data_IF_359380298241
#
_entry.id   IF_359380298241
#
_cell.length_a   1.000
_cell.length_b   1.000
_cell.length_c   1.000
_cell.angle_alpha   90.00
_cell.angle_beta   90.00
_cell.angle_gamma   90.00
#
_symmetry.space_group_name_H-M   'P 1'
#
loop_
_entity.id
_entity.type
_entity.pdbx_description
1 polymer ?
#
# COMPACT_ATOMS: atom_id res chain seq x y z
N UNK A 1 -75.97 -51.84 -14.24
CA UNK A 1 -75.75 -51.36 -15.17
C UNK A 1 -75.19 -50.01 -15.99
N UNK A 2 -74.79 -49.65 -14.75
CA UNK A 2 -73.00 -49.47 -14.88
C UNK A 2 -72.09 -48.57 -15.54
N UNK A 3 -71.28 -47.93 -15.38
CA UNK A 3 -70.20 -47.06 -15.49
C UNK A 3 -70.45 -45.80 -15.88
N UNK A 4 -69.85 -44.93 -15.25
CA UNK A 4 -69.43 -43.37 -15.98
C UNK A 4 -68.18 -43.80 -16.66
N UNK A 5 -68.26 -42.91 -17.87
CA UNK A 5 -67.17 -42.40 -19.18
C UNK A 5 -65.84 -42.18 -18.35
N UNK A 6 -65.07 -42.62 -18.27
CA UNK A 6 -63.66 -41.89 -17.88
C UNK A 6 -63.05 -41.03 -18.52
N UNK A 7 -62.51 -40.56 -17.63
CA UNK A 7 -61.74 -39.59 -18.23
C UNK A 7 -60.52 -39.84 -18.25
N UNK A 8 -59.76 -40.14 -19.36
CA UNK A 8 -58.30 -40.03 -19.75
C UNK A 8 -57.92 -39.07 -19.72
N UNK A 9 -56.81 -38.82 -18.27
CA UNK A 9 -56.11 -38.34 -17.72
C UNK A 9 -54.69 -38.81 -18.81
N UNK A 10 -54.55 -38.16 -19.67
CA UNK A 10 -53.25 -38.33 -20.32
C UNK A 10 -52.10 -37.71 -19.26
N UNK A 11 -51.65 -38.14 -18.56
CA UNK A 11 -50.48 -38.01 -17.91
C UNK A 11 -49.51 -37.63 -18.75
N UNK A 12 -48.85 -35.76 -19.09
CA UNK A 12 -47.66 -35.81 -19.31
C UNK A 12 -46.63 -35.80 -18.92
N UNK A 13 -45.44 -36.75 -19.77
CA UNK A 13 -44.37 -37.22 -19.39
C UNK A 13 -43.50 -36.56 -18.10
N UNK A 14 -43.12 -37.16 -16.96
CA UNK A 14 -42.14 -36.26 -16.25
C UNK A 14 -41.29 -36.16 -17.02
N UNK A 15 -40.88 -34.89 -16.96
CA UNK A 15 -39.59 -33.92 -17.66
C UNK A 15 -38.70 -34.19 -16.52
N UNK A 16 -38.21 -35.47 -16.14
CA UNK A 16 -36.71 -35.56 -15.53
C UNK A 16 -36.18 -34.07 -15.62
N UNK A 17 -35.82 -33.24 -14.48
CA UNK A 17 -34.83 -32.03 -14.57
C UNK A 17 -33.91 -32.36 -14.84
N UNK A 18 -33.30 -32.63 -15.94
CA UNK A 18 -32.18 -32.48 -16.50
C UNK A 18 -31.04 -31.72 -15.60
N UNK A 19 -30.13 -32.19 -14.45
CA UNK A 19 -29.17 -31.22 -13.29
C UNK A 19 -28.14 -31.00 -14.47
N UNK A 20 -28.34 -30.21 -15.56
CA UNK A 20 -27.41 -29.17 -16.15
C UNK A 20 -26.50 -28.75 -15.69
N UNK A 21 -25.53 -29.26 -15.03
CA UNK A 21 -23.61 -28.66 -14.58
C UNK A 21 -23.68 -27.27 -15.39
N UNK A 22 -24.63 -27.03 -15.30
CA UNK A 22 -24.54 -25.24 -15.61
C UNK A 22 -24.18 -24.26 -14.21
N UNK A 23 -23.16 -25.10 -13.56
CA UNK A 23 -22.37 -24.34 -12.67
C UNK A 23 -21.15 -23.63 -12.92
N UNK A 24 -20.82 -23.43 -14.16
CA UNK A 24 -19.88 -23.06 -14.90
C UNK A 24 -19.70 -21.39 -14.92
N UNK A 25 -21.14 -20.54 -15.40
CA UNK A 25 -21.30 -18.78 -14.88
C UNK A 25 -21.40 -18.87 -13.87
N UNK A 26 -21.80 -19.11 -12.80
CA UNK A 26 -21.74 -18.93 -11.44
C UNK A 26 -20.29 -18.96 -10.73
N UNK A 27 -19.69 -20.35 -10.48
CA UNK A 27 -18.72 -20.66 -10.22
C UNK A 27 -17.63 -19.83 -10.85
N UNK A 28 -17.08 -19.44 -12.48
CA UNK A 28 -16.32 -18.24 -12.82
C UNK A 28 -16.54 -17.49 -11.92
N UNK A 29 -17.42 -16.53 -11.58
CA UNK A 29 -18.32 -15.10 -11.68
C UNK A 29 -17.28 -15.56 -10.59
N UNK A 30 -17.47 -16.39 -9.60
CA UNK A 30 -17.12 -16.49 -8.39
C UNK A 30 -15.50 -16.11 -8.12
N UNK A 31 -15.05 -17.12 -9.12
CA UNK A 31 -13.57 -17.29 -8.90
C UNK A 31 -12.83 -15.83 -9.14
N UNK A 32 -13.77 -15.12 -10.43
CA UNK A 32 -13.46 -14.18 -10.75
C UNK A 32 -13.38 -12.94 -9.61
N UNK A 33 -14.49 -12.85 -8.88
CA UNK A 33 -14.67 -11.44 -7.90
C UNK A 33 -13.50 -11.95 -7.12
N UNK A 34 -13.23 -13.37 -6.32
CA UNK A 34 -12.10 -13.88 -5.78
C UNK A 34 -11.25 -13.37 -5.98
N UNK A 35 -10.34 -13.19 -7.47
CA UNK A 35 -9.46 -12.53 -7.58
C UNK A 35 -9.20 -11.44 -7.60
N UNK A 36 -10.26 -10.44 -8.35
CA UNK A 36 -10.72 -9.01 -8.22
C UNK A 36 -10.75 -8.74 -6.75
N UNK A 37 -11.30 -9.29 -6.47
CA UNK A 37 -10.85 -8.80 -4.67
C UNK A 37 -9.40 -8.58 -4.22
N UNK A 38 -9.15 -9.69 -4.68
CA UNK A 38 -7.20 -9.95 -3.76
C UNK A 38 -6.65 -9.18 -4.49
N UNK A 39 -6.82 -9.01 -5.67
CA UNK A 39 -5.76 -7.80 -6.43
C UNK A 39 -6.46 -6.34 -5.93
N UNK A 40 -7.80 -5.79 -5.83
CA UNK A 40 -7.85 -4.58 -5.18
C UNK A 40 -7.35 -4.48 -3.16
N UNK A 41 -7.24 -5.73 -2.98
CA UNK A 41 -6.75 -5.45 -1.42
C UNK A 41 -5.46 -5.23 -1.88
N UNK A 42 -4.82 -5.99 -2.53
CA UNK A 42 -3.19 -5.69 -2.39
C UNK A 42 -3.23 -4.01 -2.75
N UNK A 43 -3.77 -3.52 -3.97
CA UNK A 43 -3.69 -2.23 -4.02
C UNK A 43 -3.94 -1.17 -3.07
N UNK A 44 -5.09 -1.38 -2.65
CA UNK A 44 -5.59 -0.45 -1.32
C UNK A 44 -4.51 -0.88 0.03
N UNK A 45 -4.11 -2.13 0.18
CA UNK A 45 -3.33 -2.29 1.45
C UNK A 45 -1.67 -1.85 1.00
N UNK A 46 -1.13 -1.85 -0.07
CA UNK A 46 -0.18 -0.74 -0.43
C UNK A 46 -0.38 0.23 -0.36
N UNK A 47 -1.29 0.96 -1.40
CA UNK A 47 -1.69 1.98 -1.02
C UNK A 47 -1.27 3.35 0.21
N UNK A 48 -2.35 1.85 1.34
CA UNK A 48 -2.68 2.48 3.18
C UNK A 48 -0.92 2.91 3.49
N UNK A 49 0.02 1.43 3.21
CA UNK A 49 1.71 1.45 3.93
C UNK A 49 2.32 2.31 3.25
N UNK A 50 1.76 3.00 1.94
CA UNK A 50 2.76 4.42 1.44
C UNK A 50 2.12 5.20 1.69
N UNK A 51 0.69 5.65 2.36
CA UNK A 51 0.29 6.91 3.11
C UNK A 51 1.00 6.99 4.01
N UNK A 52 1.14 5.75 5.03
CA UNK A 52 1.79 6.00 6.52
C UNK A 52 3.11 6.34 6.18
N UNK A 53 4.34 5.15 5.25
CA UNK A 53 5.64 5.87 5.06
C UNK A 53 5.96 6.30 4.78
N UNK A 54 5.87 7.25 3.67
CA UNK A 54 5.58 8.42 2.97
C UNK A 54 5.86 9.34 3.70
N UNK A 55 5.00 10.30 4.62
CA UNK A 55 5.51 10.97 5.38
C UNK A 55 6.31 10.90 6.56
N UNK A 56 6.20 9.76 7.51
CA UNK A 56 7.17 8.90 7.93
C UNK A 56 8.62 9.55 7.29
N UNK A 57 9.19 9.14 6.31
CA UNK A 57 10.03 9.01 6.04
C UNK A 57 10.41 10.68 5.40
N UNK A 58 9.89 11.45 4.96
CA UNK A 58 9.86 12.55 4.56
C UNK A 58 10.74 13.39 5.24
N UNK A 59 9.30 13.55 6.31
CA UNK A 59 9.87 14.41 8.06
C UNK A 59 11.19 13.61 8.94
N UNK A 60 11.30 12.67 8.53
CA UNK A 60 13.04 12.10 9.11
C UNK A 60 14.17 12.50 8.19
N UNK A 61 13.54 12.25 6.39
CA UNK A 61 14.82 12.64 5.98
C UNK A 61 14.98 14.45 5.97
N UNK A 62 13.75 15.23 5.98
CA UNK A 62 13.81 16.60 6.22
C UNK A 62 14.87 17.06 7.48
N UNK A 63 14.54 16.11 8.72
CA UNK A 63 14.86 16.36 9.94
C UNK A 63 16.28 15.87 9.91
N UNK A 64 17.16 15.04 8.53
CA UNK A 64 18.09 14.26 9.09
C UNK A 64 19.16 15.90 8.03
N UNK A 65 18.23 15.90 7.01
CA UNK A 65 18.88 17.23 6.21
C UNK A 65 19.41 18.37 6.73
N UNK A 66 18.11 18.51 7.79
CA UNK A 66 18.28 19.59 8.85
C UNK A 66 19.23 20.20 10.05
N UNK A 67 19.17 18.89 10.01
CA UNK A 67 20.47 18.71 11.79
C UNK A 67 21.67 19.67 11.38
N UNK A 68 22.79 19.26 10.17
CA UNK A 68 23.70 19.80 10.71
C UNK A 68 23.40 20.72 10.55
N UNK A 69 22.74 22.12 9.65
CA UNK A 69 22.55 23.05 9.03
C UNK A 69 22.29 23.75 10.87
N UNK A 70 21.60 23.37 11.29
CA UNK A 70 20.94 23.48 13.06
C UNK A 70 22.18 23.55 13.83
N UNK A 71 22.86 22.29 14.20
CA UNK A 71 24.09 22.26 14.68
C UNK A 71 25.37 23.15 14.06
N UNK A 72 25.39 23.47 12.99
CA UNK A 72 26.53 24.58 12.80
C UNK A 72 26.15 26.02 12.80
N UNK A 73 25.02 26.19 13.05
CA UNK A 73 24.54 27.74 13.41
C UNK A 73 24.28 27.86 14.72
N UNK A 74 23.87 27.01 15.87
CA UNK A 74 24.21 26.86 17.14
C UNK A 74 25.63 26.65 17.27
N UNK A 75 26.70 25.95 16.77
CA UNK A 75 27.97 25.99 16.62
C UNK A 75 28.55 27.50 16.83
N UNK A 76 28.21 27.97 15.73
CA UNK A 76 28.87 29.48 15.65
C UNK A 76 27.85 30.92 16.70
N UNK A 77 26.89 30.11 16.72
CA UNK A 77 26.31 31.37 18.32
C UNK A 77 26.92 31.05 19.23
N UNK A 78 27.84 29.60 19.32
CA UNK A 78 28.51 28.96 20.78
C UNK A 78 29.74 29.84 20.80
N UNK A 79 30.00 29.59 19.78
CA UNK A 79 31.23 31.01 19.07
C UNK A 79 31.27 32.20 19.08
N UNK A 80 30.71 32.49 19.33
CA UNK A 80 30.40 33.77 20.18
C UNK A 80 30.94 34.44 21.65
N UNK A 81 30.41 32.90 22.51
CA UNK A 81 30.37 33.08 23.91
C UNK A 81 31.43 32.57 24.72
N UNK A 82 32.07 31.33 23.84
CA UNK A 82 33.07 30.71 24.49
C UNK A 82 34.35 29.91 23.76
N UNK A 83 35.55 30.35 23.68
CA UNK A 83 36.37 29.77 23.17
C UNK A 83 36.67 27.73 23.25
N UNK A 84 36.58 27.36 24.71
CA UNK A 84 36.14 26.31 25.19
C UNK A 84 35.13 25.38 25.22
N UNK A 85 34.15 25.81 25.19
CA UNK A 85 32.48 25.31 24.33
C UNK A 85 33.09 25.12 23.23
N UNK A 86 33.96 25.61 21.90
CA UNK A 86 34.07 25.33 20.72
C UNK A 86 34.81 23.85 20.32
N UNK A 87 35.81 23.20 21.58
CA UNK A 87 36.10 22.03 20.67
C UNK A 87 35.43 20.80 21.37
N UNK A 88 34.83 21.05 22.97
CA UNK A 88 33.34 20.38 23.23
C UNK A 88 32.46 20.29 22.15
N UNK A 89 32.03 20.97 21.30
CA UNK A 89 30.84 21.01 20.27
C UNK A 89 31.53 20.73 18.72
N UNK A 90 32.71 20.68 18.56
CA UNK A 90 33.57 20.73 17.53
C UNK A 90 33.44 18.52 17.12
N UNK A 91 33.97 18.44 18.31
CA UNK A 91 34.20 16.81 18.56
C UNK A 91 32.52 16.04 18.38
N UNK A 92 31.91 16.90 18.85
CA UNK A 92 29.96 16.24 18.95
C UNK A 92 29.81 16.12 17.49
N UNK A 93 30.02 17.42 16.26
CA UNK A 93 29.60 17.67 15.41
C UNK A 93 30.17 16.76 14.18
N UNK A 94 31.50 16.51 14.52
CA UNK A 94 32.27 15.35 13.70
C UNK A 94 31.79 13.99 14.39
N UNK A 95 31.05 13.98 14.95
CA UNK A 95 30.03 12.94 15.28
C UNK A 95 28.88 12.37 14.26
N UNK A 96 28.16 13.69 14.32
CA UNK A 96 27.19 13.55 12.98
C UNK A 96 27.41 12.62 12.24
N UNK A 97 26.94 11.74 11.74
CA UNK A 97 27.12 10.38 10.49
C UNK A 97 26.62 11.04 9.40
N UNK A 98 27.09 11.35 8.39
CA UNK A 98 26.27 11.99 7.15
C UNK A 98 25.86 10.66 6.59
N UNK A 99 25.94 9.50 6.73
CA UNK A 99 25.32 7.83 6.13
C UNK A 99 25.33 7.66 8.01
N UNK A 100 24.29 6.91 7.82
CA UNK A 100 24.27 5.43 8.43
C UNK A 100 24.04 4.37 8.22
N UNK A 101 24.81 3.39 8.34
CA UNK A 101 24.70 2.13 8.02
C UNK A 101 23.40 1.24 8.88
N UNK A 102 22.62 0.88 8.38
CA UNK A 102 21.66 0.01 8.86
C UNK A 102 21.61 -1.49 8.08
N UNK A 103 21.68 -2.27 8.84
CA UNK A 103 21.89 -3.46 8.03
C UNK A 103 22.37 -3.87 6.49
N UNK A 104 23.52 -3.16 6.70
CA UNK A 104 24.35 -3.37 5.26
C UNK A 104 23.84 -2.34 4.24
N UNK A 105 22.40 -1.53 4.63
CA UNK A 105 22.18 -0.29 3.67
C UNK A 105 22.89 0.95 4.05
N UNK A 106 23.36 1.86 3.16
CA UNK A 106 23.61 2.94 3.57
C UNK A 106 22.28 4.08 3.46
N UNK A 107 21.72 4.45 4.68
CA UNK A 107 20.59 5.10 4.75
C UNK A 107 21.46 6.91 4.87
N UNK A 108 20.88 7.19 3.68
CA UNK A 108 20.95 8.88 3.58
C UNK A 108 19.53 9.39 3.46
N UNK A 109 19.71 10.89 3.96
CA UNK A 109 18.60 11.58 4.06
C UNK A 109 18.08 12.00 2.77
N UNK A 110 18.55 11.49 1.60
CA UNK A 110 18.54 11.95 0.37
C UNK A 110 17.58 10.24 0.00
N UNK A 111 18.33 9.59 0.46
CA UNK A 111 17.34 8.07 0.13
C UNK A 111 15.86 7.84 0.67
N UNK A 112 16.31 8.50 1.96
CA UNK A 112 14.86 8.48 2.80
C UNK A 112 13.63 9.25 1.88
N UNK A 113 14.04 10.63 1.34
CA UNK A 113 13.17 11.75 0.26
C UNK A 113 12.76 10.86 -0.30
N UNK A 114 13.85 10.27 -1.07
CA UNK A 114 13.08 10.01 -2.33
C UNK A 114 12.05 8.77 -2.11
N UNK A 115 12.60 7.88 -1.26
CA UNK A 115 11.91 6.66 -0.91
C UNK A 115 10.31 7.20 -0.56
N UNK A 116 10.11 8.37 0.04
CA UNK A 116 9.13 8.68 0.23
C UNK A 116 8.07 9.06 -0.42
N UNK A 117 8.86 9.97 -1.53
CA UNK A 117 8.49 10.36 -2.72
C UNK A 117 7.56 9.25 -3.72
N UNK A 118 8.20 8.49 -3.82
CA UNK A 118 8.67 7.15 -4.64
C UNK A 118 7.03 6.24 -3.97
N UNK A 119 6.94 6.26 -2.90
CA UNK A 119 5.79 5.96 -1.90
C UNK A 119 4.52 6.59 -2.35
N UNK A 120 4.45 7.68 -2.40
CA UNK A 120 3.63 8.26 -2.45
C UNK A 120 3.01 8.06 -4.60
N UNK A 121 3.98 8.07 -5.21
CA UNK A 121 3.75 7.81 -6.39
C UNK A 121 3.24 6.97 -6.87
N UNK A 122 3.92 5.58 -6.36
CA UNK A 122 3.05 4.16 -6.26
C UNK A 122 1.48 4.65 -5.43
N UNK A 123 1.47 5.13 -4.38
CA UNK A 123 0.12 4.98 -3.78
C UNK A 123 -0.96 6.08 -4.90
N UNK A 124 -0.32 6.99 -5.54
CA UNK A 124 -1.47 7.99 -7.05
C UNK A 124 -1.22 6.76 -8.03
N UNK A 125 -0.69 5.79 -8.32
CA UNK A 125 -0.61 5.11 -9.40
C UNK A 125 -1.55 3.73 -8.86
N UNK A 126 -1.58 3.09 -7.85
CA UNK A 126 -2.19 2.34 -7.35
C UNK A 126 -3.86 2.62 -6.90
N UNK A 127 -3.99 4.04 -6.70
CA UNK A 127 -5.42 4.51 -6.84
C UNK A 127 -5.88 4.57 -8.01
N UNK A 128 -5.21 5.06 -8.83
CA UNK A 128 -5.61 5.68 -10.23
C UNK A 128 -5.76 3.93 -11.06
N UNK A 129 -4.88 3.21 -11.19
CA UNK A 129 -5.37 1.76 -11.32
C UNK A 129 -6.51 1.21 -10.55
N UNK A 130 -6.91 1.29 -9.41
CA UNK A 130 -8.09 0.65 -8.88
C UNK A 130 -8.96 1.18 -8.92
N UNK A 131 -9.02 2.28 -9.53
CA UNK A 131 -10.54 3.47 -10.05
C UNK A 131 -10.52 2.67 -11.70
N UNK A 132 -9.97 2.85 -12.82
CA UNK A 132 -10.19 2.20 -13.98
C UNK A 132 -9.91 0.85 -13.80
N UNK A 133 -9.61 0.04 -12.79
CA UNK A 133 -9.79 -1.39 -12.88
C UNK A 133 -11.34 -1.89 -12.58
N UNK A 134 -11.37 -1.13 -11.22
CA UNK A 134 -12.90 -0.82 -11.07
C UNK A 134 -14.25 -0.78 -11.60
N UNK A 135 -14.16 -0.07 -12.60
CA UNK A 135 -15.09 0.30 -14.23
C UNK A 135 -15.11 -0.90 -15.00
N UNK A 136 -14.06 -1.90 -14.63
CA UNK A 136 -14.17 -2.37 -16.07
C UNK A 136 -14.43 -4.06 -15.83
N UNK A 137 -14.97 -4.06 -14.29
CA UNK A 137 -15.74 -5.26 -12.89
C UNK A 137 -17.10 -5.15 -13.20
#
# INVERSE_FOLDING_TARGET
>A
MDQPHRAEYSRPPLSTPRTDLSSSPFALRLVRTGIWSVCFFIFYFVQQLAELLAPLLLIAGVLWKALPAVVGSLSHAAASADPQARDAIGSVASAIPSHIVIAGHDLTAGGLIWDGILLMALAAAGATLATVAGKNV
#
